data_IF_648197987891
#
_entry.id   IF_648197987891
#
_cell.length_a   1.000
_cell.length_b   1.000
_cell.length_c   1.000
_cell.angle_alpha   90.00
_cell.angle_beta   90.00
_cell.angle_gamma   90.00
#
_symmetry.space_group_name_H-M   'P 1'
#
loop_
_entity.id
_entity.type
_entity.pdbx_description
1 polymer ?
#
# COMPACT_ATOMS: atom_id res chain seq x y z
N UNK A 1 -11.98 24.37 3.37
CA UNK A 1 -10.89 23.64 3.21
C UNK A 1 -11.31 22.33 3.83
N UNK A 2 -10.89 21.37 2.75
CA UNK A 2 -11.32 19.64 2.69
C UNK A 2 -10.11 19.35 1.80
N UNK A 3 -9.00 18.94 2.49
CA UNK A 3 -8.00 18.64 2.02
C UNK A 3 -7.12 17.63 3.39
N UNK A 4 -8.13 16.76 4.04
CA UNK A 4 -7.61 16.11 4.95
C UNK A 4 -6.71 14.95 4.23
N UNK A 5 -7.31 14.32 2.99
CA UNK A 5 -7.04 13.17 2.25
C UNK A 5 -6.08 12.43 1.77
N UNK A 6 -5.43 14.26 1.11
CA UNK A 6 -4.23 14.10 -0.13
C UNK A 6 -2.61 13.84 0.58
N UNK A 7 -2.29 14.29 1.74
CA UNK A 7 -0.96 14.27 2.57
C UNK A 7 -0.84 12.91 3.09
N UNK A 8 -2.22 11.88 3.81
CA UNK A 8 -1.81 11.34 4.42
C UNK A 8 -1.76 9.88 3.63
N UNK A 9 -2.19 9.90 1.95
CA UNK A 9 -1.90 8.41 1.08
C UNK A 9 -0.11 8.43 0.66
N UNK A 10 -0.02 9.92 0.84
CA UNK A 10 1.16 9.94 -0.58
C UNK A 10 2.40 9.61 0.29
N UNK A 11 2.29 10.67 1.84
CA UNK A 11 3.32 9.92 2.82
C UNK A 11 3.67 8.46 3.17
N UNK A 12 1.92 7.81 3.12
CA UNK A 12 1.69 6.11 3.53
C UNK A 12 2.63 5.47 2.42
N UNK A 13 2.33 5.99 1.26
CA UNK A 13 3.02 5.40 0.23
C UNK A 13 4.64 5.45 -0.06
N UNK A 14 4.94 6.35 0.68
CA UNK A 14 6.66 6.83 0.55
C UNK A 14 6.92 6.18 1.30
N UNK A 15 5.84 5.68 2.86
CA UNK A 15 6.63 4.56 3.61
C UNK A 15 6.61 3.71 3.26
N UNK A 16 5.83 3.14 2.36
CA UNK A 16 5.99 1.80 2.31
C UNK A 16 6.99 1.49 0.99
N UNK A 17 7.72 2.31 0.25
CA UNK A 17 8.69 2.59 -0.66
C UNK A 17 9.66 2.45 0.74
N UNK A 18 10.11 3.17 1.13
CA UNK A 18 11.51 3.05 2.36
C UNK A 18 11.15 1.84 3.16
N UNK A 19 10.00 1.18 3.75
CA UNK A 19 10.02 -0.19 4.12
C UNK A 19 10.51 -1.12 3.12
N UNK A 20 10.92 -0.86 1.46
CA UNK A 20 10.98 -1.79 0.63
C UNK A 20 10.14 -2.38 -0.64
N UNK A 21 9.13 -1.60 -0.48
CA UNK A 21 7.90 -1.80 -1.35
C UNK A 21 8.10 -1.24 -2.73
N UNK A 22 8.12 -2.11 -3.77
CA UNK A 22 7.97 -1.36 -5.56
C UNK A 22 6.29 -1.57 -5.38
N UNK A 23 6.23 -0.71 -5.90
CA UNK A 23 5.02 -0.09 -6.18
C UNK A 23 4.94 -0.07 -7.69
N UNK A 24 4.00 -1.11 -8.40
CA UNK A 24 3.98 -1.35 -9.93
C UNK A 24 2.97 -0.44 -9.92
N UNK A 25 2.95 0.24 -11.69
CA UNK A 25 1.84 1.67 -11.65
C UNK A 25 1.48 2.28 -10.72
N UNK A 26 2.56 3.19 -10.39
CA UNK A 26 2.33 3.95 -8.49
C UNK A 26 1.44 4.99 -9.05
N UNK A 27 1.64 5.78 -10.37
CA UNK A 27 0.32 6.95 -10.87
C UNK A 27 -1.03 6.42 -10.95
N UNK A 28 -1.17 5.40 -11.22
CA UNK A 28 -3.02 4.70 -10.94
C UNK A 28 -3.04 4.43 -9.54
N UNK A 29 -2.13 3.86 -8.96
CA UNK A 29 -2.44 3.71 -7.41
C UNK A 29 -3.04 4.83 -6.55
N UNK A 30 -1.75 6.24 -6.80
CA UNK A 30 -2.23 7.32 -6.53
C UNK A 30 -3.30 8.01 -7.18
N UNK A 31 -3.66 7.70 -8.31
CA UNK A 31 -5.32 8.67 -8.53
C UNK A 31 -6.13 8.08 -8.15
N UNK A 32 -6.11 6.73 -7.77
CA UNK A 32 -7.63 5.36 -7.47
C UNK A 32 -7.65 6.53 -6.16
N UNK A 33 -5.96 6.39 -5.31
CA UNK A 33 -6.20 6.62 -3.62
C UNK A 33 -6.61 8.26 -3.69
N UNK A 34 -6.44 9.09 -4.67
CA UNK A 34 -6.82 10.46 -4.24
C UNK A 34 -8.60 10.47 -4.67
N UNK A 35 -8.63 9.57 -5.57
CA UNK A 35 -10.40 9.37 -5.97
C UNK A 35 -10.91 9.12 -5.00
N UNK A 36 -10.48 8.54 -4.34
CA UNK A 36 -11.55 7.55 -3.23
C UNK A 36 -11.29 8.84 -1.92
N UNK A 37 -12.44 8.81 -1.48
CA UNK A 37 -12.87 9.24 0.03
C UNK A 37 -12.53 8.81 0.97
N UNK A 38 -11.98 7.22 0.98
CA UNK A 38 -11.25 5.84 1.79
C UNK A 38 -10.45 5.69 1.09
N UNK A 39 -9.08 5.98 1.41
CA UNK A 39 -8.36 5.60 0.43
C UNK A 39 -7.38 4.28 1.01
N UNK A 40 -7.41 4.20 2.29
CA UNK A 40 -7.35 2.79 2.73
C UNK A 40 -8.16 1.41 2.25
N UNK A 41 -9.26 1.72 2.43
CA UNK A 41 -10.38 0.81 1.80
C UNK A 41 -9.80 0.33 0.15
N UNK A 42 -9.84 1.50 -0.49
CA UNK A 42 -9.05 1.73 -2.19
C UNK A 42 -8.14 0.66 -2.06
N UNK A 43 -7.18 1.54 -1.20
CA UNK A 43 -5.69 0.53 -1.38
C UNK A 43 -5.88 -0.93 -0.66
N UNK A 44 -7.11 -1.69 0.36
CA UNK A 44 -6.80 -2.95 0.34
C UNK A 44 -7.43 -3.50 -1.39
N UNK A 45 -8.40 -2.98 -1.83
CA UNK A 45 -9.13 -3.49 -3.20
C UNK A 45 -7.68 -3.50 -3.77
N UNK A 46 -7.08 -2.53 -3.80
CA UNK A 46 -5.68 -2.75 -5.24
C UNK A 46 -4.78 -3.45 -4.72
N UNK A 47 -4.12 -3.49 -3.09
CA UNK A 47 -3.53 -4.70 -3.13
C UNK A 47 -4.61 -6.26 -3.69
N UNK A 48 -5.28 -6.40 -3.26
CA UNK A 48 -6.03 -7.35 -3.42
C UNK A 48 -6.95 -7.79 -5.43
N UNK A 49 -6.72 -6.80 -6.12
CA UNK A 49 -7.57 -6.57 -7.32
C UNK A 49 -6.65 -5.93 -8.66
N UNK A 50 -5.83 -5.09 -7.31
CA UNK A 50 -4.98 -4.68 -8.48
C UNK A 50 -3.86 -4.86 -9.73
N UNK A 51 -3.77 -6.34 -9.81
CA UNK A 51 -3.40 -6.78 -10.98
C UNK A 51 -4.04 -6.94 -12.12
N UNK A 52 -5.67 -6.81 -11.86
CA UNK A 52 -6.14 -6.57 -13.38
C UNK A 52 -6.14 -5.19 -14.00
N UNK A 53 -5.98 -3.97 -13.36
CA UNK A 53 -5.44 -2.93 -13.85
C UNK A 53 -3.80 -3.09 -13.42
N UNK A 54 -2.93 -3.59 -13.85
CA UNK A 54 -1.52 -3.76 -13.77
C UNK A 54 -1.01 -3.39 -12.68
N UNK A 55 -1.22 -3.15 -11.66
CA UNK A 55 -1.24 -2.61 -10.19
C UNK A 55 -0.22 -3.65 -9.65
N UNK A 56 0.56 -3.62 -9.40
CA UNK A 56 1.68 -5.10 -8.30
C UNK A 56 2.30 -4.10 -7.46
N UNK A 57 2.04 -4.73 -6.02
CA UNK A 57 3.13 -4.52 -4.98
C UNK A 57 3.89 -5.56 -4.80
N UNK A 58 5.28 -5.41 -4.83
CA UNK A 58 5.98 -6.51 -4.40
C UNK A 58 7.07 -6.08 -3.86
N UNK A 59 7.79 -6.66 -2.82
CA UNK A 59 9.39 -6.69 -2.20
C UNK A 59 10.39 -6.76 -2.71
N UNK A 60 11.21 -5.45 -2.67
CA UNK A 60 12.39 -5.46 -3.23
C UNK A 60 13.37 -6.51 -2.63
N UNK A 61 13.51 -7.57 -3.01
CA UNK A 61 14.07 -8.60 -2.71
C UNK A 61 14.79 -8.55 -1.04
N UNK A 62 15.77 -8.98 -0.94
CA UNK A 62 16.19 -9.09 0.39
C UNK A 62 16.30 -8.31 1.53
N UNK A 63 15.93 -6.98 1.02
CA UNK A 63 15.94 -5.71 1.49
C UNK A 63 14.41 -5.61 2.58
N UNK A 64 13.59 -5.83 1.93
CA UNK A 64 11.94 -5.01 1.97
C UNK A 64 11.85 -5.84 3.59
N UNK A 65 11.29 -5.43 4.59
CA UNK A 65 11.39 -5.62 5.82
C UNK A 65 9.70 -6.00 6.00
N UNK A 66 9.09 -7.18 6.13
CA UNK A 66 7.99 -6.98 6.19
C UNK A 66 7.36 -6.71 7.64
N UNK A 67 8.52 -6.63 8.36
CA UNK A 67 7.83 -5.66 10.36
C UNK A 67 7.80 -4.05 9.74
N UNK A 68 8.49 -3.83 9.01
CA UNK A 68 8.36 -2.47 8.70
C UNK A 68 7.53 -1.94 7.64
N UNK A 69 6.96 -2.81 6.71
CA UNK A 69 6.02 -2.85 5.77
C UNK A 69 4.62 -3.02 6.88
N UNK A 70 4.66 -3.64 7.83
CA UNK A 70 3.59 -3.59 9.03
C UNK A 70 3.64 -2.39 9.86
N UNK A 71 4.45 -1.80 10.13
CA UNK A 71 4.68 -0.91 11.41
C UNK A 71 4.02 0.58 10.66
N UNK A 72 4.46 0.29 9.49
CA UNK A 72 3.34 1.35 8.13
C UNK A 72 1.98 1.19 8.08
N UNK A 73 1.53 0.18 7.91
CA UNK A 73 0.02 -0.51 7.70
C UNK A 73 -0.39 0.33 9.32
N UNK A 74 0.24 -0.20 10.41
CA UNK A 74 -0.43 -0.63 11.86
C UNK A 74 -0.50 1.54 11.92
N UNK A 75 0.67 2.66 11.74
CA UNK A 75 0.52 3.66 12.21
C UNK A 75 -0.50 4.39 11.16
N UNK A 76 -0.99 3.74 9.93
CA UNK A 76 -2.12 4.08 8.83
C UNK A 76 -3.71 3.52 9.59
N UNK A 77 -3.65 3.56 10.98
CA UNK A 77 -5.05 2.33 11.10
C UNK A 77 -5.63 1.57 10.69
N UNK A 78 -4.57 1.06 9.85
CA UNK A 78 -5.09 -0.54 8.98
C UNK A 78 -5.10 -1.77 10.34
N UNK A 79 -6.23 -2.35 9.94
CA UNK A 79 -5.98 -4.00 11.01
C UNK A 79 -4.93 -4.76 11.20
N UNK A 80 -4.57 -5.36 11.95
CA UNK A 80 -3.45 -6.34 12.30
C UNK A 80 -3.77 -7.62 10.81
N UNK A 81 -5.14 -7.69 10.99
CA UNK A 81 -5.54 -8.85 9.49
C UNK A 81 -5.14 -8.45 8.11
N UNK A 82 -5.67 -7.33 8.13
CA UNK A 82 -5.26 -6.78 6.63
C UNK A 82 -3.82 -6.54 6.26
N UNK A 83 -3.19 -6.46 7.30
CA UNK A 83 -1.51 -6.09 7.57
C UNK A 83 -1.08 -7.67 7.30
N UNK A 84 -0.68 -8.51 7.91
CA UNK A 84 -0.91 -9.76 7.45
C UNK A 84 -1.30 -10.53 6.03
N UNK A 85 -2.82 -9.94 5.68
CA UNK A 85 -2.63 -10.63 4.58
C UNK A 85 -1.76 -9.78 3.55
N UNK A 86 -1.85 -8.59 3.92
CA UNK A 86 -1.00 -7.64 2.46
C UNK A 86 0.20 -8.62 2.68
N UNK A 87 1.29 -8.36 3.45
CA UNK A 87 2.57 -8.92 3.37
C UNK A 87 3.04 -10.39 3.05
N UNK A 88 1.54 -11.20 3.63
CA UNK A 88 1.28 -12.53 3.14
C UNK A 88 1.67 -13.09 1.14
N UNK A 89 0.37 -11.62 0.64
CA UNK A 89 0.42 -11.68 -0.32
C UNK A 89 1.82 -11.21 -1.03
N UNK A 90 2.65 -10.51 -0.32
CA UNK A 90 3.73 -9.29 -0.93
C UNK A 90 4.93 -10.78 -1.02
N UNK A 91 5.15 -11.78 -0.20
CA UNK A 91 6.09 -13.09 0.54
C UNK A 91 5.53 -14.09 -0.82
N UNK A 92 3.88 -14.38 -1.42
CA UNK A 92 3.68 -15.18 -2.50
C UNK A 92 3.86 -14.79 -3.52
N UNK A 93 4.05 -13.64 -4.65
CA UNK A 93 3.72 -13.49 -5.62
C UNK A 93 5.85 -13.43 -5.83
N UNK A 94 6.61 -14.08 -5.05
CA UNK A 94 8.46 -14.35 -4.78
C UNK A 94 8.48 -15.36 -6.12
#
# INVERSE_FOLDING_TARGET
MGSYCNESYAEFLDSLKAAGVVIRNENEVRERLAESQRWRSAFMTLAANGRLLGIEFSVAGQGGDPRAVQRVMAEHAFPAEKEAAFIAQLTADR
#
